data_IF_098209764424
#
_entry.id   IF_098209764424
#
_cell.length_a   1.000
_cell.length_b   1.000
_cell.length_c   1.000
_cell.angle_alpha   90.00
_cell.angle_beta   90.00
_cell.angle_gamma   90.00
#
_symmetry.space_group_name_H-M   'P 1'
#
loop_
_entity.id
_entity.type
_entity.pdbx_description
1 polymer ?
#
# COMPACT_ATOMS: atom_id res chain seq x y z
N UNK A 1 2.62 -36.02 -4.80
CA UNK A 1 3.57 -35.48 -3.89
C UNK A 1 3.61 -34.24 -4.49
N UNK A 2 3.97 -33.63 -5.59
CA UNK A 2 4.88 -32.57 -5.80
C UNK A 2 3.70 -31.34 -5.36
N UNK A 3 1.95 -31.42 -5.74
CA UNK A 3 1.29 -30.63 -5.43
C UNK A 3 0.84 -30.41 -4.49
N UNK A 4 1.18 -31.35 -3.62
CA UNK A 4 0.94 -30.74 -1.94
C UNK A 4 2.02 -29.77 -1.26
N UNK A 5 3.39 -29.85 -1.58
CA UNK A 5 4.58 -29.27 -1.39
C UNK A 5 4.27 -27.85 -2.19
N UNK A 6 3.65 -27.67 -2.89
CA UNK A 6 3.18 -26.43 -4.09
C UNK A 6 2.10 -25.50 -3.38
N UNK A 7 1.67 -25.75 -3.07
CA UNK A 7 0.15 -25.44 -1.64
C UNK A 7 0.46 -24.65 -0.87
N UNK A 8 1.52 -26.13 0.18
CA UNK A 8 1.96 -25.65 1.71
C UNK A 8 3.19 -24.51 1.01
N UNK A 9 3.88 -24.23 0.02
CA UNK A 9 4.90 -23.33 -0.07
C UNK A 9 4.29 -21.80 -0.28
N UNK A 10 3.47 -22.19 -1.53
CA UNK A 10 2.29 -21.05 -1.44
C UNK A 10 1.42 -20.12 -0.41
N UNK A 11 0.85 -21.49 0.38
CA UNK A 11 0.33 -20.95 1.33
C UNK A 11 1.23 -20.05 2.87
N UNK A 12 2.60 -20.40 2.88
CA UNK A 12 3.30 -20.16 4.17
C UNK A 12 4.51 -19.07 3.11
N UNK A 13 4.26 -18.45 1.83
CA UNK A 13 4.72 -17.04 1.43
C UNK A 13 3.59 -16.09 1.35
N UNK A 14 1.89 -16.91 1.41
CA UNK A 14 0.64 -15.71 1.26
C UNK A 14 0.93 -15.47 3.12
N UNK A 15 1.25 -15.93 4.10
CA UNK A 15 1.61 -16.12 5.23
C UNK A 15 2.22 -14.63 5.77
N UNK A 16 3.66 -15.24 5.24
CA UNK A 16 4.90 -14.49 4.99
C UNK A 16 4.87 -12.91 4.55
N UNK A 17 3.84 -12.47 3.38
CA UNK A 17 3.70 -11.29 3.09
C UNK A 17 2.90 -10.81 3.60
N UNK A 18 1.44 -11.63 4.16
CA UNK A 18 0.65 -11.06 5.30
C UNK A 18 1.11 -10.36 6.55
N UNK A 19 2.49 -10.89 6.95
CA UNK A 19 3.14 -9.94 8.03
C UNK A 19 3.87 -9.03 7.60
N UNK A 20 4.35 -9.08 6.25
CA UNK A 20 4.76 -7.48 5.80
C UNK A 20 4.39 -6.48 5.47
N UNK A 21 2.43 -6.83 5.47
CA UNK A 21 1.79 -5.76 5.12
C UNK A 21 1.15 -5.14 6.57
N UNK A 22 1.30 -5.92 7.48
CA UNK A 22 0.87 -5.88 9.22
C UNK A 22 1.95 -5.16 9.27
N UNK A 23 3.10 -5.37 9.22
CA UNK A 23 4.44 -4.42 9.97
C UNK A 23 4.29 -2.51 9.23
N UNK A 24 4.19 -2.98 7.85
CA UNK A 24 3.92 -1.71 7.20
C UNK A 24 2.79 -1.06 7.89
N UNK A 25 1.27 -1.44 7.94
CA UNK A 25 0.34 -1.11 8.37
C UNK A 25 0.80 -0.60 9.86
N UNK A 26 1.63 -1.03 10.83
CA UNK A 26 1.68 -1.11 12.18
C UNK A 26 2.45 0.42 12.40
N UNK A 27 3.37 0.27 10.92
CA UNK A 27 4.81 1.61 11.26
C UNK A 27 4.06 2.74 10.84
N UNK A 28 2.99 2.58 9.71
CA UNK A 28 2.22 3.82 9.67
C UNK A 28 0.95 4.66 10.32
N UNK A 29 0.86 3.31 11.38
CA UNK A 29 -0.07 3.68 12.47
C UNK A 29 0.57 4.58 14.24
N UNK A 30 2.04 4.04 13.53
CA UNK A 30 2.68 4.66 14.45
C UNK A 30 3.88 5.87 14.10
N UNK A 31 3.49 6.16 12.88
CA UNK A 31 4.16 7.37 12.37
C UNK A 31 3.60 9.12 12.67
N UNK A 32 2.10 8.54 13.14
CA UNK A 32 1.48 9.87 13.20
C UNK A 32 -0.23 9.80 13.76
N UNK A 33 -0.59 10.62 14.55
CA UNK A 33 -2.37 10.50 14.68
C UNK A 33 -2.73 11.03 13.72
N UNK A 34 -4.09 10.57 13.45
CA UNK A 34 -5.20 11.07 12.18
C UNK A 34 -4.35 10.89 10.76
N UNK A 35 -3.53 10.21 10.80
CA UNK A 35 -2.90 9.82 8.99
C UNK A 35 -3.99 9.42 8.22
N UNK A 36 -5.49 9.50 7.96
CA UNK A 36 -6.56 8.94 7.27
C UNK A 36 -6.38 8.53 5.92
N UNK A 37 -6.12 9.19 5.40
CA UNK A 37 -5.84 9.49 3.69
C UNK A 37 -4.33 9.61 3.35
N UNK A 38 -3.70 8.51 2.65
CA UNK A 38 -2.41 7.77 2.53
C UNK A 38 -2.37 7.64 1.10
N UNK A 39 -1.71 7.97 0.61
CA UNK A 39 -1.31 8.05 -1.10
C UNK A 39 -0.12 7.05 -1.35
N UNK A 40 -0.02 5.92 -2.17
CA UNK A 40 0.85 5.51 -2.58
C UNK A 40 1.42 5.56 -3.94
N UNK A 41 2.53 6.08 -4.49
CA UNK A 41 3.13 6.67 -5.64
C UNK A 41 4.06 5.55 -5.64
N UNK A 42 5.05 5.29 -7.34
CA UNK A 42 6.28 4.97 -7.50
C UNK A 42 7.12 5.81 -8.01
N UNK A 43 8.41 5.34 -8.38
CA UNK A 43 9.51 6.11 -9.30
C UNK A 43 8.73 5.84 -11.29
N UNK A 44 8.27 4.40 -11.05
CA UNK A 44 8.39 3.52 -12.54
C UNK A 44 6.89 3.03 -12.38
N UNK A 45 6.26 2.82 -13.67
CA UNK A 45 5.31 1.60 -13.80
C UNK A 45 6.00 -0.09 -13.39
N UNK A 46 4.70 -0.78 -12.96
CA UNK A 46 5.84 -2.17 -12.48
C UNK A 46 6.47 -2.36 -11.32
N UNK A 47 6.90 -1.39 -10.59
CA UNK A 47 7.08 -1.34 -9.30
C UNK A 47 5.96 -2.15 -8.08
N UNK A 48 5.20 -2.17 -8.54
CA UNK A 48 3.95 -3.20 -7.83
C UNK A 48 3.20 -2.17 -6.88
N UNK A 49 3.08 -0.95 -7.16
CA UNK A 49 2.37 -0.17 -6.11
C UNK A 49 1.16 -0.68 -5.98
N UNK A 50 0.49 -0.74 -6.97
CA UNK A 50 -0.88 -0.97 -7.29
C UNK A 50 -1.33 -2.47 -6.20
N UNK A 51 -0.57 -3.26 -6.28
CA UNK A 51 -0.29 -5.00 -5.37
C UNK A 51 0.25 -4.14 -3.85
N UNK A 52 0.90 -3.43 -3.96
CA UNK A 52 1.10 -2.81 -2.27
C UNK A 52 -0.32 -1.85 -2.05
N UNK A 53 -0.68 -1.03 -2.24
CA UNK A 53 -1.65 -0.58 -1.74
C UNK A 53 -2.91 -1.21 -1.52
N UNK A 54 -3.57 -2.68 -2.60
CA UNK A 54 -4.07 -3.60 -2.28
C UNK A 54 -4.10 -4.07 -1.11
N UNK A 55 -2.92 -4.55 -0.93
CA UNK A 55 -2.64 -5.73 0.40
C UNK A 55 -2.67 -5.08 1.67
N UNK A 56 -2.14 -3.42 1.64
CA UNK A 56 -2.12 -2.36 2.97
C UNK A 56 -4.10 -1.88 3.32
N UNK A 57 -4.49 -2.05 2.22
CA UNK A 57 -5.98 -1.68 2.20
C UNK A 57 -6.53 -3.25 3.27
N UNK A 58 -6.38 -4.18 2.77
CA UNK A 58 -6.50 -5.16 3.04
C UNK A 58 -5.77 -5.97 4.62
N UNK A 59 -4.97 -5.32 4.96
CA UNK A 59 -4.46 -5.05 6.23
C UNK A 59 -5.07 -4.55 7.07
N UNK A 60 -5.66 -3.34 6.52
CA UNK A 60 -5.97 -1.96 7.49
C UNK A 60 -7.46 -2.81 7.94
N UNK A 61 -8.38 -3.10 6.95
CA UNK A 61 -9.40 -3.91 6.69
C UNK A 61 -9.88 -4.97 7.81
N UNK A 62 -8.78 -6.07 7.59
CA UNK A 62 -8.75 -7.23 8.25
C UNK A 62 -8.80 -7.02 9.85
N UNK A 63 -7.42 -5.65 10.40
CA UNK A 63 -7.60 -5.40 11.37
C UNK A 63 -8.65 -4.93 11.71
N UNK A 64 -10.12 -4.49 10.96
CA UNK A 64 -11.04 -4.17 11.69
C UNK A 64 -11.30 -2.40 11.45
N UNK A 65 -10.69 -1.66 10.62
CA UNK A 65 -10.71 -0.54 10.47
C UNK A 65 -11.40 -0.23 9.15
N UNK A 66 -12.61 0.01 9.52
CA UNK A 66 -13.25 0.58 7.81
C UNK A 66 -12.34 1.25 6.48
N UNK A 67 -12.23 0.60 6.18
CA UNK A 67 -11.13 0.83 4.80
C UNK A 67 -12.19 0.84 3.29
N UNK A 68 -10.99 1.87 2.51
CA UNK A 68 -11.83 2.65 1.04
C UNK A 68 -10.10 2.19 0.54
N UNK A 69 -10.46 2.12 -0.47
CA UNK A 69 -9.21 1.68 -1.51
C UNK A 69 -9.75 2.30 -2.58
N UNK A 70 -8.98 3.23 -3.36
CA UNK A 70 -9.60 4.38 -4.63
C UNK A 70 -8.43 3.87 -5.20
N UNK A 71 -8.53 3.88 -6.69
CA UNK A 71 -7.72 3.85 -7.78
C UNK A 71 -7.48 4.88 -8.72
N UNK A 72 -6.28 5.64 -8.11
CA UNK A 72 -7.06 6.88 -8.72
C UNK A 72 -5.63 6.72 -10.10
N UNK A 73 -5.26 5.76 -10.35
CA UNK A 73 -4.72 5.57 -12.02
C UNK A 73 -5.18 5.86 -12.79
N UNK A 74 -6.39 6.68 -13.23
CA UNK A 74 -7.23 6.70 -14.14
C UNK A 74 -6.65 6.67 -15.64
N UNK A 75 -5.16 6.76 -15.51
CA UNK A 75 -4.12 6.11 -16.62
C UNK A 75 -4.07 5.11 -17.15
N UNK A 76 -3.83 3.78 -16.45
CA UNK A 76 -3.46 2.69 -16.86
C UNK A 76 -3.73 2.01 -15.57
N UNK A 77 -4.84 1.97 -15.05
CA UNK A 77 -5.34 0.88 -13.79
C UNK A 77 -5.01 -0.09 -14.54
N UNK A 78 -4.47 -1.25 -13.01
CA UNK A 78 -4.23 -2.50 -13.00
C UNK A 78 -5.10 -3.38 -12.10
N UNK A 79 -6.49 -2.75 -11.22
CA UNK A 79 -6.76 -2.76 -10.96
C UNK A 79 -8.12 -3.62 -10.99
N UNK A 80 -8.64 -3.46 -12.80
CA UNK A 80 -9.84 -4.01 -13.06
C UNK A 80 -9.95 -5.26 -12.86
N UNK A 81 -11.12 -5.61 -12.36
CA UNK A 81 -11.07 -7.83 -12.37
C UNK A 81 -10.41 -7.93 -10.25
N UNK A 82 -9.45 -7.46 -9.93
CA UNK A 82 -8.94 -7.58 -8.75
C UNK A 82 -10.18 -7.76 -7.73
N UNK A 83 -11.06 -7.15 -7.24
CA UNK A 83 -12.23 -7.55 -7.03
C UNK A 83 -13.70 -7.56 -7.33
N UNK A 84 -14.39 -8.30 -6.75
CA UNK A 84 -15.93 -9.10 -7.16
C UNK A 84 -16.72 -7.93 -6.29
N UNK A 85 -17.15 -7.32 -7.22
CA UNK A 85 -18.47 -6.69 -6.63
C UNK A 85 -19.54 -7.11 -6.67
N UNK A 86 -20.63 -7.55 -6.03
CA UNK A 86 -21.93 -7.94 -6.39
C UNK A 86 -23.05 -7.43 -7.64
N UNK A 87 -22.59 -5.88 -7.61
CA UNK A 87 -23.41 -5.07 -7.60
C UNK A 87 -22.90 -4.37 -9.18
N UNK A 88 -23.17 -3.93 -10.23
CA UNK A 88 -22.87 -2.96 -11.60
C UNK A 88 -22.31 -1.79 -10.42
N UNK A 89 -21.31 -1.38 -10.68
CA UNK A 89 -20.63 0.25 -10.26
C UNK A 89 -20.55 0.81 -11.39
N UNK A 90 -20.22 2.37 -11.44
CA UNK A 90 -19.23 3.09 -12.41
C UNK A 90 -18.14 3.47 -11.62
N UNK A 91 -17.02 4.32 -12.45
CA UNK A 91 -15.38 4.34 -11.58
C UNK A 91 -15.32 6.00 -10.83
N UNK A 92 -14.19 5.97 -10.46
CA UNK A 92 -13.77 7.45 -9.86
C UNK A 92 -13.84 8.41 -11.20
N UNK A 93 -13.77 8.44 -12.23
CA UNK A 93 -13.94 8.86 -13.93
C UNK A 93 -15.08 9.40 -13.66
N UNK A 94 -16.46 8.31 -13.46
CA UNK A 94 -17.44 9.10 -13.86
C UNK A 94 -18.04 9.87 -12.89
N UNK A 95 -18.17 10.06 -11.32
CA UNK A 95 -17.78 10.54 -10.58
C UNK A 95 -17.21 12.33 -10.84
N UNK A 96 -16.07 12.07 -10.62
CA UNK A 96 -15.04 13.25 -11.23
C UNK A 96 -15.66 14.45 -12.42
N UNK A 97 -16.12 13.18 -13.17
CA UNK A 97 -16.81 13.74 -14.30
C UNK A 97 -18.24 14.69 -14.31
N UNK A 98 -19.15 14.27 -13.30
CA UNK A 98 -20.53 14.69 -12.73
C UNK A 98 -21.59 13.75 -13.22
N UNK A 99 -20.70 12.91 -13.91
CA UNK A 99 -21.78 11.25 -14.40
C UNK A 99 -22.13 10.75 -13.81
N UNK A 100 -22.16 10.42 -12.23
CA UNK A 100 -21.99 9.34 -11.04
C UNK A 100 -22.42 10.18 -10.32
N UNK A 101 -23.19 9.65 -9.17
CA UNK A 101 -22.89 9.77 -7.59
C UNK A 101 -21.88 9.29 -7.06
N UNK A 102 -21.72 9.89 -5.78
CA UNK A 102 -20.42 8.83 -4.90
C UNK A 102 -21.14 7.66 -3.95
N UNK A 103 -22.28 7.50 -4.51
CA UNK A 103 -22.78 6.13 -3.77
C UNK A 103 -22.51 4.87 -4.86
N UNK A 104 -22.55 5.72 -6.11
CA UNK A 104 -22.22 4.69 -7.12
C UNK A 104 -21.19 4.44 -7.85
N UNK A 105 -19.89 4.72 -7.34
CA UNK A 105 -18.50 4.15 -7.64
C UNK A 105 -17.79 3.79 -6.42
N UNK A 106 -18.94 3.81 -5.29
CA UNK A 106 -18.05 2.44 -4.30
C UNK A 106 -18.51 1.66 -4.11
N UNK A 107 -17.71 0.66 -4.36
CA UNK A 107 -18.11 -1.37 -4.53
C UNK A 107 -17.81 -1.70 -3.05
N UNK A 108 -18.50 -2.43 -2.73
CA UNK A 108 -18.38 -3.71 -1.99
C UNK A 108 -17.61 -4.53 -2.43
N UNK A 109 -16.77 -5.31 -1.23
CA UNK A 109 -15.85 -6.02 -2.00
C UNK A 109 -16.39 -7.52 -1.06
N UNK A 110 -15.56 -8.65 -1.16
CA UNK A 110 -15.61 -10.25 -0.55
C UNK A 110 -14.81 -9.68 0.80
N UNK A 111 -14.15 -9.06 1.23
CA UNK A 111 -13.21 -8.55 1.88
C UNK A 111 -14.05 -7.79 3.02
N UNK A 112 -14.44 -8.10 4.25
CA UNK A 112 -15.03 -7.14 5.52
C UNK A 112 -14.34 -6.06 5.40
N UNK A 113 -15.44 -5.03 5.53
CA UNK A 113 -14.55 -4.06 5.72
C UNK A 113 -13.54 -2.63 4.98
N UNK A 114 -13.69 -3.73 3.58
CA UNK A 114 -13.20 -3.10 2.47
C UNK A 114 -13.95 -2.62 1.67
N UNK A 115 -14.17 -1.55 1.21
CA UNK A 115 -14.69 -1.26 -0.13
C UNK A 115 -13.32 -0.28 -0.88
N UNK A 116 -14.07 -0.15 -2.33
CA UNK A 116 -13.12 0.30 -3.00
C UNK A 116 -13.99 0.99 -3.96
N UNK A 117 -13.47 2.09 -4.52
CA UNK A 117 -13.45 3.10 -5.69
C UNK A 117 -12.51 2.72 -7.01
N UNK A 118 -13.11 2.17 -8.29
CA UNK A 118 -11.85 2.05 -9.07
C UNK A 118 -11.90 2.94 -10.02
N UNK A 119 -10.76 2.89 -10.53
CA UNK A 119 -10.36 3.93 -12.03
C UNK A 119 -11.79 4.12 -13.04
N UNK A 120 -12.13 3.23 -13.52
CA UNK A 120 -13.28 3.57 -14.13
C UNK A 120 -12.36 3.72 -15.49
N UNK A 121 -13.62 3.98 -16.80
CA UNK A 121 -12.75 4.36 -18.01
C UNK A 121 -12.43 5.51 -18.11
N UNK A 122 -10.90 5.16 -18.85
CA UNK A 122 -9.92 5.97 -19.42
C UNK A 122 -10.17 7.61 -19.82
N UNK A 123 -10.30 8.58 -18.96
CA UNK A 123 -10.70 10.00 -19.65
C UNK A 123 -9.74 10.68 -20.67
N UNK A 124 -10.61 11.49 -21.57
CA UNK A 124 -9.61 12.50 -22.31
C UNK A 124 -8.83 12.87 -21.53
N UNK A 125 -8.99 13.54 -20.65
CA UNK A 125 -8.11 14.53 -19.73
C UNK A 125 -7.85 14.21 -18.03
N UNK A 126 -6.96 12.85 -18.02
CA UNK A 126 -6.80 12.37 -15.97
C UNK A 126 -6.58 13.64 -15.65
N UNK A 127 -5.79 14.10 -15.29
CA UNK A 127 -5.37 15.37 -14.45
C UNK A 127 -5.88 16.55 -14.23
N UNK A 128 -6.82 16.96 -15.16
CA UNK A 128 -8.17 18.02 -14.90
C UNK A 128 -9.34 17.25 -13.88
N UNK A 129 -9.12 16.39 -13.94
CA UNK A 129 -10.34 15.26 -13.38
C UNK A 129 -9.83 15.16 -11.56
N UNK A 130 -8.63 15.16 -11.59
CA UNK A 130 -8.43 14.74 -10.32
C UNK A 130 -8.25 16.60 -9.28
N UNK A 131 -8.06 17.59 -10.52
CA UNK A 131 -7.65 18.98 -9.97
C UNK A 131 -8.60 19.89 -9.79
N UNK A 132 -10.00 19.20 -9.52
CA UNK A 132 -11.42 19.99 -9.79
C UNK A 132 -11.95 19.47 -8.29
N UNK A 133 -13.19 20.34 -8.17
CA UNK A 133 -13.55 20.54 -6.79
C UNK A 133 -14.46 19.35 -6.44
N UNK A 134 -14.96 17.90 -7.48
CA UNK A 134 -15.72 16.88 -7.23
C UNK A 134 -14.57 15.79 -6.62
N UNK A 135 -12.94 16.18 -6.88
CA UNK A 135 -11.97 15.19 -6.03
C UNK A 135 -11.66 15.67 -4.44
N UNK A 136 -11.91 16.79 -4.08
CA UNK A 136 -11.58 17.66 -2.94
C UNK A 136 -13.58 17.21 -2.35
N UNK A 137 -14.44 17.72 -2.37
CA UNK A 137 -15.35 17.01 -1.93
C UNK A 137 -15.61 15.67 -1.49
N UNK A 138 -14.88 14.79 -2.28
CA UNK A 138 -14.90 12.85 -2.20
C UNK A 138 -13.97 13.06 -0.79
N UNK A 139 -13.12 13.51 -1.07
CA UNK A 139 -11.58 13.26 -0.02
C UNK A 139 -12.38 13.04 0.72
N UNK A 140 -13.16 14.36 1.16
CA UNK A 140 -14.09 15.26 2.47
C UNK A 140 -14.89 14.55 2.44
N UNK A 141 -16.02 13.86 1.95
CA UNK A 141 -16.59 13.09 2.01
C UNK A 141 -16.62 11.80 2.68
N UNK A 142 -15.18 10.99 2.30
CA UNK A 142 -14.72 9.45 2.85
C UNK A 142 -14.00 9.70 3.82
N UNK A 143 -13.47 10.50 4.26
CA UNK A 143 -12.85 10.75 5.30
C UNK A 143 -13.57 11.01 6.89
N UNK A 144 -14.76 11.06 7.01
CA UNK A 144 -16.17 10.99 7.86
C UNK A 144 -16.42 9.87 7.52
N UNK A 145 -16.91 8.91 6.49
CA UNK A 145 -16.99 7.47 6.76
C UNK A 145 -16.19 6.42 6.63
N UNK A 146 -14.66 6.73 6.73
CA UNK A 146 -13.96 5.57 7.18
C UNK A 146 -12.53 5.87 7.65
N UNK A 147 -11.78 4.75 8.32
CA UNK A 147 -11.00 4.94 9.22
C UNK A 147 -9.75 4.67 8.56
N UNK A 148 -9.32 4.49 7.58
CA UNK A 148 -8.19 4.76 6.85
C UNK A 148 -8.97 5.10 5.14
N UNK A 149 -8.40 5.65 4.21
CA UNK A 149 -8.19 5.89 2.98
C UNK A 149 -7.20 5.34 2.02
N UNK A 150 -6.92 4.65 1.21
CA UNK A 150 -5.78 4.13 0.68
C UNK A 150 -6.13 4.50 -0.91
N UNK A 151 -4.67 5.68 -1.57
CA UNK A 151 -5.07 5.83 -2.60
C UNK A 151 -3.95 5.48 -3.53
N UNK A 152 -4.32 4.87 -4.60
CA UNK A 152 -3.19 4.03 -5.40
C UNK A 152 -3.49 5.18 -6.72
N UNK A 153 -2.34 5.31 -6.81
CA UNK A 153 -1.87 6.33 -8.04
C UNK A 153 -0.89 6.46 -9.02
N UNK A 154 -0.95 6.80 -10.05
CA UNK A 154 0.06 7.00 -11.17
C UNK A 154 1.36 6.72 -10.80
N UNK A 155 2.31 6.53 -11.37
CA UNK A 155 3.80 6.81 -11.09
C UNK A 155 4.20 8.27 -11.18
N UNK A 156 4.85 9.06 -10.12
CA UNK A 156 4.90 9.98 -10.00
C UNK A 156 6.40 10.50 -10.48
N UNK A 157 6.92 9.27 -11.11
CA UNK A 157 8.25 9.49 -11.71
C UNK A 157 8.10 10.17 -13.93
N UNK A 158 6.65 9.78 -13.72
CA UNK A 158 5.79 9.62 -14.92
C UNK A 158 5.20 10.93 -15.82
N UNK A 159 3.95 11.20 -13.98
CA UNK A 159 3.34 12.34 -14.52
C UNK A 159 3.22 13.00 -12.88
N UNK A 160 2.87 13.79 -12.90
CA UNK A 160 2.37 14.76 -11.99
C UNK A 160 0.96 14.70 -10.99
N UNK A 161 0.65 13.97 -11.66
CA UNK A 161 -1.13 13.16 -10.93
C UNK A 161 -0.88 12.83 -9.43
N UNK A 162 0.13 12.36 -9.11
CA UNK A 162 0.23 11.53 -7.42
C UNK A 162 0.73 12.95 -6.96
N UNK A 163 1.06 14.12 -7.46
CA UNK A 163 1.31 14.89 -6.54
C UNK A 163 0.22 15.49 -6.10
N UNK A 164 -0.20 15.77 -7.16
CA UNK A 164 -1.76 16.37 -6.59
C UNK A 164 -2.85 16.09 -5.62
N UNK A 165 -2.64 14.45 -5.91
CA UNK A 165 -3.42 13.12 -5.21
C UNK A 165 -2.70 13.52 -3.44
N UNK A 166 -1.74 13.56 -3.75
CA UNK A 166 -0.71 13.51 -2.09
C UNK A 166 -1.03 14.91 -1.50
N UNK A 167 -1.65 16.29 -2.37
CA UNK A 167 -1.85 17.62 -1.66
C UNK A 167 -2.96 17.17 -0.86
N UNK A 168 -4.08 16.57 -1.35
CA UNK A 168 -4.97 16.21 -0.01
C UNK A 168 -5.21 15.16 0.38
N UNK A 169 -4.51 14.48 0.81
CA UNK A 169 -3.51 13.15 1.57
C UNK A 169 -3.13 14.01 3.12
N UNK A 170 -3.25 12.90 4.19
CA UNK A 170 -2.11 13.01 5.41
C UNK A 170 -1.06 13.37 4.98
N UNK A 171 -0.63 11.71 4.32
CA UNK A 171 0.22 10.78 4.10
C UNK A 171 0.85 10.47 2.45
N UNK A 172 2.20 10.80 2.25
CA UNK A 172 2.83 9.85 1.39
C UNK A 172 3.67 8.75 0.99
N UNK A 173 3.73 7.72 0.67
CA UNK A 173 4.53 6.68 0.55
C UNK A 173 4.69 6.52 -0.64
N UNK A 174 6.37 5.94 -1.14
CA UNK A 174 6.96 5.87 -2.45
C UNK A 174 7.41 3.88 -2.03
N UNK A 175 6.77 3.86 -3.27
CA UNK A 175 6.73 2.29 -3.36
C UNK A 175 8.31 2.31 -4.39
N UNK A 176 9.22 1.36 -4.05
CA UNK A 176 10.28 1.50 -5.50
C UNK A 176 10.53 -0.22 -5.58
N UNK A 177 11.12 -0.55 -6.42
CA UNK A 177 11.99 -1.94 -7.04
C UNK A 177 13.58 -1.76 -6.69
N UNK A 178 14.00 -2.54 -5.90
CA UNK A 178 15.68 -2.46 -5.53
C UNK A 178 16.40 -2.88 -7.17
N UNK A 179 17.31 -2.28 -6.87
CA UNK A 179 18.31 -2.38 -8.29
C UNK A 179 18.03 -1.61 -9.68
N UNK A 180 16.53 -0.74 -9.44
CA UNK A 180 15.91 -0.52 -10.83
C UNK A 180 16.19 0.92 -10.66
N UNK A 181 16.06 2.05 -9.92
CA UNK A 181 15.93 3.24 -9.87
C UNK A 181 17.31 3.85 -9.20
N UNK A 182 17.96 4.94 -9.35
CA UNK A 182 19.22 5.65 -9.16
C UNK A 182 18.48 6.19 -7.68
N UNK A 183 19.55 6.54 -6.62
CA UNK A 183 19.13 7.13 -5.44
C UNK A 183 18.51 8.55 -5.44
N UNK A 184 19.39 9.17 -7.09
CA UNK A 184 19.00 10.62 -7.28
C UNK A 184 17.72 10.62 -7.36
N UNK A 185 17.11 9.11 -8.17
CA UNK A 185 15.56 9.62 -8.86
C UNK A 185 14.75 9.42 -7.52
N UNK A 186 15.16 8.50 -6.10
CA UNK A 186 13.97 8.58 -5.27
C UNK A 186 14.22 9.26 -4.76
N UNK A 187 15.46 9.95 -4.29
CA UNK A 187 15.31 11.54 -3.62
C UNK A 187 14.64 12.87 -3.99
N UNK A 188 14.50 12.59 -5.47
CA UNK A 188 13.93 13.71 -6.14
C UNK A 188 13.06 13.34 -6.33
N UNK A 189 11.90 12.47 -5.82
CA UNK A 189 10.70 11.77 -5.53
C UNK A 189 10.35 12.19 -4.35
N UNK A 190 10.87 11.82 -3.57
CA UNK A 190 10.84 12.23 -1.95
C UNK A 190 10.72 14.07 -1.83
N UNK A 191 11.57 14.83 -2.47
CA UNK A 191 11.47 15.94 -2.28
C UNK A 191 10.27 16.39 -2.81
N UNK A 192 9.69 16.10 -4.26
CA UNK A 192 8.39 16.13 -4.85
C UNK A 192 6.88 15.60 -3.70
N UNK A 193 7.02 15.20 -3.34
CA UNK A 193 5.94 14.75 -2.16
C UNK A 193 5.92 15.53 -1.06
N UNK A 194 7.18 15.81 -0.54
CA UNK A 194 7.56 16.38 0.97
C UNK A 194 7.01 18.20 0.34
N UNK A 195 7.00 18.12 -0.58
CA UNK A 195 6.52 19.94 -1.57
C UNK A 195 4.90 19.45 -1.74
N UNK A 196 4.44 18.97 -1.67
CA UNK A 196 2.56 18.01 -1.81
C UNK A 196 2.23 18.62 -0.63
N UNK A 197 2.93 18.86 0.97
CA UNK A 197 2.61 19.37 1.95
C UNK A 197 1.47 18.20 2.84
N UNK A 198 1.29 16.86 2.20
CA UNK A 198 1.68 15.56 3.09
C UNK A 198 2.23 15.32 3.91
N UNK A 199 2.68 14.52 4.50
CA UNK A 199 3.84 14.01 5.88
C UNK A 199 4.77 12.28 4.72
N UNK A 200 5.51 12.91 4.42
CA UNK A 200 6.36 11.60 3.79
C UNK A 200 7.20 10.60 4.58
N UNK A 201 6.13 9.64 4.45
CA UNK A 201 6.11 8.55 5.80
C UNK A 201 7.03 7.68 5.29
N UNK A 202 7.87 7.41 4.10
CA UNK A 202 9.09 7.07 3.74
C UNK A 202 8.57 6.19 2.28
N UNK A 203 9.61 4.84 2.41
CA UNK A 203 9.56 3.83 1.18
C UNK A 203 9.59 2.58 1.55
N UNK A 204 8.33 1.93 0.47
CA UNK A 204 8.68 0.53 0.51
C UNK A 204 8.99 -0.31 -0.95
N UNK A 205 10.44 -0.78 -0.24
CA UNK A 205 11.00 -1.91 -1.04
C UNK A 205 10.18 -3.04 -1.42
N UNK A 206 9.86 -3.40 -2.64
CA UNK A 206 9.06 -3.82 -3.06
C UNK A 206 9.68 -4.76 -4.13
N UNK A 207 10.00 -6.28 -3.95
CA UNK A 207 10.25 -7.10 -5.29
C UNK A 207 11.69 -7.51 -4.35
N UNK A 208 11.91 -7.13 -3.05
CA UNK A 208 13.11 -7.99 -2.75
C UNK A 208 13.70 -8.89 -2.14
N UNK A 209 14.45 -9.75 -2.65
CA UNK A 209 14.78 -11.38 -2.17
C UNK A 209 15.88 -11.01 -1.41
N UNK A 210 14.94 -11.50 -0.14
CA UNK A 210 15.10 -11.18 1.02
C UNK A 210 16.20 -12.92 1.39
N UNK A 211 16.61 -13.52 0.27
CA UNK A 211 17.73 -14.59 0.42
C UNK A 211 19.32 -13.80 0.08
N UNK A 212 19.06 -12.51 0.07
CA UNK A 212 20.45 -11.93 -0.51
C UNK A 212 20.92 -11.03 0.44
N UNK A 213 19.79 -11.13 1.55
CA UNK A 213 20.43 -10.45 3.37
C UNK A 213 21.05 -11.27 3.67
N UNK A 214 20.66 -12.54 3.69
CA UNK A 214 21.10 -13.92 4.54
C UNK A 214 22.68 -14.07 4.06
N UNK A 215 23.31 -13.36 3.32
CA UNK A 215 24.70 -13.31 3.14
C UNK A 215 25.55 -11.85 3.44
N UNK A 216 24.71 -11.06 3.62
CA UNK A 216 25.58 -10.02 3.77
C UNK A 216 25.01 -9.39 5.03
N UNK A 217 25.61 -9.15 5.84
CA UNK A 217 25.14 -8.29 7.03
C UNK A 217 24.62 -8.07 8.24
N UNK A 218 25.14 -8.41 9.23
CA UNK A 218 24.19 -8.11 10.49
C UNK A 218 23.37 -7.27 10.91
N UNK A 219 22.11 -7.34 11.50
CA UNK A 219 21.00 -6.83 12.26
C UNK A 219 20.01 -7.30 11.77
N UNK A 220 19.56 -8.69 12.61
CA UNK A 220 18.22 -9.47 12.45
C UNK A 220 17.97 -9.17 13.88
N UNK A 221 16.78 -7.87 14.04
CA UNK A 221 15.65 -7.75 14.83
C UNK A 221 14.64 -8.84 14.49
N UNK A 222 14.75 -9.76 14.76
CA UNK A 222 13.69 -11.20 14.65
C UNK A 222 14.13 -12.59 15.39
N UNK A 223 13.83 -12.28 16.44
CA UNK A 223 14.28 -13.77 17.48
C UNK A 223 13.86 -13.71 18.39
N UNK A 224 12.52 -13.07 19.52
CA UNK A 224 11.96 -13.74 20.29
C UNK A 224 11.06 -14.78 19.95
N UNK A 225 11.60 -15.86 20.66
CA UNK A 225 11.18 -16.98 21.04
C UNK A 225 12.33 -18.09 20.96
N UNK A 226 12.70 -17.83 22.31
CA UNK A 226 13.01 -19.43 23.03
C UNK A 226 13.27 -19.26 24.69
N UNK A 227 12.40 -19.13 25.45
CA UNK A 227 12.24 -19.42 26.59
C UNK A 227 11.98 -20.98 27.20
N UNK A 228 13.11 -21.23 27.40
CA UNK A 228 12.41 -22.58 28.43
C UNK A 228 13.74 -23.80 27.84
N UNK A 229 14.82 -24.00 27.98
CA UNK A 229 14.66 -25.81 28.60
C UNK A 229 15.98 -25.88 29.20
N UNK A 230 16.53 -25.97 30.49
CA UNK A 230 16.88 -26.71 31.40
C UNK A 230 18.69 -27.34 31.06
N UNK A 231 19.03 -26.92 32.62
CA UNK A 231 20.71 -27.26 32.32
C UNK A 231 21.50 -28.45 32.64
N UNK A 232 22.22 -28.18 32.79
CA UNK A 232 23.16 -29.89 33.19
C UNK A 232 24.75 -29.06 33.47
N UNK A 233 24.83 -29.03 34.49
CA UNK A 233 26.48 -29.20 35.49
C UNK A 233 27.76 -30.08 34.44
N UNK A 234 28.83 -29.03 34.50
CA UNK A 234 29.75 -30.17 34.55
C UNK A 234 31.03 -28.81 35.24
N UNK A 235 31.24 -28.93 36.52
CA UNK A 235 32.42 -28.34 37.26
C UNK A 235 33.64 -29.01 36.49
N UNK A 236 34.29 -28.13 36.41
CA UNK A 236 36.10 -28.59 35.65
C UNK A 236 36.93 -28.06 37.05
N UNK A 237 37.39 -29.49 37.52
CA UNK A 237 38.40 -29.35 38.67
C UNK A 237 39.47 -28.31 38.60
N UNK A 238 40.30 -27.79 39.26
CA UNK A 238 41.48 -26.79 39.71
C UNK A 238 42.57 -28.64 39.45
N UNK A 239 43.48 -28.23 38.56
CA UNK A 239 44.64 -28.67 38.96
C UNK A 239 45.91 -27.67 38.16
N UNK A 240 46.61 -27.87 39.61
CA UNK A 240 48.48 -27.77 39.49
C UNK A 240 48.56 -26.69 39.12
#
# INVERSE_FOLDING_TARGET
MPQLELVRAKAQMIKTLEEYYNTIRTNIQFSGRNLKVIALTSAQPGEGKSTTSTNLAISFAKAGFRTLLIDADTRNSVMSGTFKSKERYDGLTSYLSGNAELSDVICDTTIDNLMVIPAGQVPPNPTSLIQNDNYDKMIETVRGLYDYIIIDTPPLGRVVDAAIIAHSSDASLLVTKPGVDKRRTITKLKEQLEQSGAAFLGVILNQFDIRRDYYGSYGSYGGYGSYGEYGKSSKKEDKK
#
